data_IF_752249796859
#
_entry.id   IF_752249796859
#
_cell.length_a   1.000
_cell.length_b   1.000
_cell.length_c   1.000
_cell.angle_alpha   90.00
_cell.angle_beta   90.00
_cell.angle_gamma   90.00
#
_symmetry.space_group_name_H-M   'P 1'
#
loop_
_entity.id
_entity.type
_entity.pdbx_description
1 polymer ?
#
# COMPACT_ATOMS: atom_id res chain seq x y z
N UNK A 1 -11.81 -3.46 6.63
CA UNK A 1 -12.44 -2.65 6.78
C UNK A 1 -11.82 -1.29 6.81
N UNK A 2 -10.89 -1.12 7.96
CA UNK A 2 -9.92 -0.02 7.88
C UNK A 2 -9.15 0.83 7.14
N UNK A 3 -8.43 -0.47 6.55
CA UNK A 3 -7.52 0.17 5.75
C UNK A 3 -8.51 0.68 4.10
N UNK A 4 -8.92 0.18 3.37
CA UNK A 4 -9.79 0.42 2.52
C UNK A 4 -10.61 2.33 3.45
N UNK A 5 -11.01 2.31 4.33
CA UNK A 5 -11.39 3.62 4.93
C UNK A 5 -11.05 4.66 4.62
N UNK A 6 -9.50 4.10 4.82
CA UNK A 6 -8.15 5.30 4.96
C UNK A 6 -7.84 5.63 3.13
N UNK A 7 -7.90 4.65 2.43
CA UNK A 7 -7.95 5.16 1.12
C UNK A 7 -8.73 5.52 0.37
N UNK A 8 -10.17 5.09 1.08
CA UNK A 8 -11.30 7.02 0.57
C UNK A 8 -10.98 7.90 1.33
N UNK A 9 -10.99 7.88 1.81
CA UNK A 9 -10.49 9.87 2.54
C UNK A 9 -9.14 9.91 2.13
N UNK A 10 -8.20 9.46 1.88
CA UNK A 10 -7.06 9.64 0.78
C UNK A 10 -7.11 10.29 -0.49
N UNK A 11 -7.98 9.35 -1.34
CA UNK A 11 -8.43 10.12 -2.60
C UNK A 11 -9.56 10.82 -2.53
N UNK A 12 -10.46 10.82 -1.42
CA UNK A 12 -11.92 11.96 -1.38
C UNK A 12 -11.09 13.48 -0.85
N UNK A 13 -9.94 13.41 -0.20
CA UNK A 13 -9.55 14.61 -0.11
C UNK A 13 -8.66 16.03 -1.58
N UNK A 14 -9.13 16.84 -0.74
CA UNK A 14 -8.09 17.75 -1.31
C UNK A 14 -6.73 18.36 -1.19
N UNK A 15 -6.32 17.68 -0.07
CA UNK A 15 -5.27 18.09 0.94
C UNK A 15 -4.27 18.13 -0.05
N UNK A 16 -3.10 19.11 -0.38
CA UNK A 16 -1.75 18.55 -1.35
C UNK A 16 -1.30 17.64 -0.69
N UNK A 17 -1.51 17.18 0.47
CA UNK A 17 -0.02 16.23 1.34
C UNK A 17 -1.04 14.70 0.48
N UNK A 18 -2.35 14.41 -0.08
CA UNK A 18 -2.87 13.32 -0.52
C UNK A 18 -2.98 13.75 -2.35
N UNK A 19 -2.35 14.51 -2.93
CA UNK A 19 -2.75 15.10 -4.40
C UNK A 19 -1.94 13.34 -5.16
N UNK A 20 -0.94 12.49 -4.61
CA UNK A 20 -0.69 11.44 -5.24
C UNK A 20 -1.76 10.35 -5.48
N UNK A 21 -2.45 10.48 -4.21
CA UNK A 21 -3.73 9.55 -4.56
C UNK A 21 -5.34 9.87 -5.44
N UNK A 22 -4.85 9.58 -6.43
CA UNK A 22 -5.82 9.55 -7.37
C UNK A 22 -6.36 8.21 -8.06
N UNK A 23 -7.53 8.32 -7.80
CA UNK A 23 -8.29 6.64 -8.01
C UNK A 23 -9.48 6.94 -9.26
N UNK A 24 -9.88 6.53 -10.28
CA UNK A 24 -11.41 6.71 -10.54
C UNK A 24 -12.71 6.78 -10.00
N UNK A 25 -13.32 8.09 -10.39
CA UNK A 25 -14.75 8.02 -9.89
C UNK A 25 -15.27 7.06 -9.68
N UNK A 26 -15.70 5.78 -10.26
CA UNK A 26 -16.38 4.88 -10.39
C UNK A 26 -15.82 4.18 -8.74
N UNK A 27 -14.59 3.97 -9.12
CA UNK A 27 -13.75 3.40 -7.79
C UNK A 27 -13.87 4.21 -6.51
N UNK A 28 -14.05 5.54 -6.54
CA UNK A 28 -14.20 6.33 -4.91
C UNK A 28 -15.69 5.92 -4.76
N UNK A 29 -16.60 6.01 -5.74
CA UNK A 29 -18.42 5.55 -5.17
C UNK A 29 -18.44 4.35 -4.51
N UNK A 30 -17.40 3.29 -5.68
CA UNK A 30 -17.33 2.00 -4.77
C UNK A 30 -17.14 2.38 -3.47
N UNK A 31 -16.01 2.86 -2.99
CA UNK A 31 -14.94 2.89 -1.67
C UNK A 31 -16.18 3.35 -0.30
N UNK A 32 -17.00 4.45 -1.17
CA UNK A 32 -17.87 5.10 -0.47
C UNK A 32 -18.89 4.54 -0.08
N UNK A 33 -19.23 3.70 -0.72
CA UNK A 33 -20.33 2.57 -0.72
C UNK A 33 -20.12 1.45 0.65
N UNK A 34 -18.69 0.77 0.33
CA UNK A 34 -18.27 -0.12 0.77
C UNK A 34 -18.14 0.16 2.12
N UNK A 35 -17.22 1.48 2.37
CA UNK A 35 -17.14 1.88 4.11
C UNK A 35 -18.51 2.08 4.70
N UNK A 36 -19.33 3.04 4.21
CA UNK A 36 -20.74 2.53 4.70
C UNK A 36 -21.76 2.00 5.17
N UNK A 37 -21.37 0.90 4.44
CA UNK A 37 -22.23 -0.56 4.42
C UNK A 37 -21.50 -1.91 5.44
N UNK A 38 -19.97 -1.30 5.95
CA UNK A 38 -19.04 -2.13 6.25
C UNK A 38 -18.84 -3.26 5.71
N UNK A 39 -19.31 -3.40 4.77
CA UNK A 39 -18.51 -4.87 3.70
C UNK A 39 -17.29 -4.48 3.01
N UNK A 40 -16.32 -5.28 3.17
CA UNK A 40 -15.21 -5.62 2.68
C UNK A 40 -14.92 -4.93 1.17
N UNK A 41 -16.41 -5.56 0.78
CA UNK A 41 -16.52 -5.79 -0.98
C UNK A 41 -15.15 -6.92 -1.82
N UNK A 42 -15.22 -6.98 -2.42
CA UNK A 42 -14.49 -7.84 -3.78
C UNK A 42 -12.76 -8.54 -3.05
N UNK A 43 -12.44 -9.44 -2.80
CA UNK A 43 -11.08 -9.41 -2.29
C UNK A 43 -9.95 -8.94 -3.49
N UNK A 44 -10.49 -8.62 -4.53
CA UNK A 44 -9.38 -8.10 -5.73
C UNK A 44 -9.47 -6.59 -5.69
N UNK A 45 -10.26 -5.81 -4.89
CA UNK A 45 -10.88 -4.28 -5.21
C UNK A 45 -9.54 -3.94 -4.03
N UNK A 46 -8.47 -3.26 -4.59
CA UNK A 46 -7.28 -2.72 -4.25
C UNK A 46 -6.84 -3.69 -2.86
N UNK A 47 -6.43 -4.84 -3.44
CA UNK A 47 -5.89 -5.70 -2.30
C UNK A 47 -4.45 -5.51 -1.50
N UNK A 48 -4.57 -5.63 -0.37
CA UNK A 48 -4.01 -4.86 0.79
C UNK A 48 -2.71 -5.79 0.79
N UNK A 49 -1.05 -5.58 0.99
CA UNK A 49 -0.61 -5.98 1.57
C UNK A 49 0.53 -5.07 2.85
N UNK A 50 1.12 -6.19 3.81
CA UNK A 50 1.39 -5.40 4.63
C UNK A 50 3.39 -5.53 4.70
N UNK A 51 4.40 -4.15 4.94
CA UNK A 51 5.43 -4.51 5.25
C UNK A 51 5.43 -3.93 6.37
N UNK A 52 6.94 -4.48 7.62
CA UNK A 52 6.95 -4.15 8.66
C UNK A 52 8.55 -3.85 8.79
N UNK A 53 8.64 -2.26 9.09
CA UNK A 53 9.86 -2.12 9.46
C UNK A 53 10.73 -2.72 10.58
N UNK A 54 11.78 -3.87 10.12
CA UNK A 54 12.21 -4.61 11.57
C UNK A 54 13.36 -4.28 12.27
N UNK A 55 13.65 -3.27 12.20
CA UNK A 55 14.64 -2.40 12.68
C UNK A 55 14.20 -0.73 13.02
N UNK A 56 14.62 -0.12 14.12
CA UNK A 56 14.30 1.16 14.37
C UNK A 56 15.17 2.17 13.63
N UNK A 57 14.45 3.36 12.79
CA UNK A 57 14.66 3.96 12.06
C UNK A 57 14.54 5.33 12.52
N UNK A 58 14.78 6.48 11.62
CA UNK A 58 14.47 7.77 12.75
C UNK A 58 12.89 7.95 12.06
N UNK A 59 12.34 8.71 13.20
CA UNK A 59 10.97 9.20 12.86
C UNK A 59 10.94 10.10 11.83
N UNK A 60 9.46 9.62 11.11
CA UNK A 60 9.44 10.64 10.36
C UNK A 60 7.47 10.10 9.77
N UNK A 61 6.77 11.37 9.71
CA UNK A 61 5.74 10.89 8.97
C UNK A 61 5.58 11.44 7.67
N UNK A 62 5.46 10.32 6.56
CA UNK A 62 5.50 10.49 5.38
C UNK A 62 4.26 10.49 4.76
N UNK A 63 3.46 11.30 3.95
CA UNK A 63 2.10 11.73 3.56
C UNK A 63 1.98 9.97 2.36
N UNK A 64 1.12 9.82 2.05
CA UNK A 64 0.66 8.47 1.18
C UNK A 64 1.46 8.62 -0.22
N UNK A 65 1.82 8.04 -1.09
CA UNK A 65 2.31 8.27 -2.21
C UNK A 65 1.82 7.13 -2.92
N UNK A 66 2.06 7.01 -4.45
CA UNK A 66 1.73 6.66 -5.35
C UNK A 66 3.39 6.21 -6.18
N UNK A 67 3.39 4.71 -6.18
CA UNK A 67 4.61 4.34 -7.24
C UNK A 67 4.79 2.99 -7.49
N UNK A 68 5.76 2.41 -8.07
CA UNK A 68 5.82 1.56 -8.53
C UNK A 68 6.69 0.58 -7.80
N UNK A 69 6.05 -0.83 -6.90
CA UNK A 69 6.71 -1.51 -6.74
C UNK A 69 7.30 -3.21 -7.38
N UNK A 70 8.05 -3.46 -7.10
CA UNK A 70 9.15 -4.42 -7.81
C UNK A 70 8.72 -5.59 -6.69
N UNK A 71 7.56 -6.45 -7.77
CA UNK A 71 7.27 -7.84 -6.85
C UNK A 71 8.04 -9.16 -7.40
N UNK A 72 8.45 -10.21 -6.15
CA UNK A 72 9.20 -11.08 -7.18
C UNK A 72 7.90 -11.69 -7.90
N UNK A 73 8.01 -12.48 -9.24
CA UNK A 73 7.32 -13.24 -9.73
C UNK A 73 7.44 -15.17 -8.93
N UNK A 74 6.15 -15.47 -8.44
CA UNK A 74 6.53 -16.88 -7.96
C UNK A 74 6.25 -17.60 -8.69
N UNK A 75 7.56 -18.88 -8.68
CA UNK A 75 7.45 -19.82 -9.79
C UNK A 75 8.51 -19.90 -11.02
N UNK A 76 9.14 -18.32 -10.66
CA UNK A 76 10.17 -18.17 -12.30
C UNK A 76 11.39 -17.82 -11.44
N UNK A 77 12.03 -17.14 -12.26
CA UNK A 77 13.69 -16.99 -11.86
C UNK A 77 13.35 -15.89 -10.80
N UNK A 78 14.12 -15.90 -9.10
CA UNK A 78 14.23 -15.41 -8.41
C UNK A 78 14.57 -13.52 -8.50
N UNK A 79 15.27 -13.43 -10.06
CA UNK A 79 15.85 -12.22 -10.60
C UNK A 79 14.57 -11.65 -11.09
N UNK A 80 13.50 -12.17 -11.59
CA UNK A 80 12.49 -11.50 -12.11
C UNK A 80 11.55 -11.10 -11.57
N UNK A 81 11.26 -9.42 -11.52
CA UNK A 81 10.27 -8.85 -10.67
C UNK A 81 9.12 -8.11 -11.77
N UNK A 82 7.85 -8.18 -11.37
CA UNK A 82 7.16 -7.25 -12.03
C UNK A 82 6.73 -6.66 -11.56
N UNK A 83 6.81 -4.94 -12.06
CA UNK A 83 6.25 -3.95 -12.02
C UNK A 83 4.74 -3.32 -11.17
N UNK A 84 4.60 -3.46 -9.61
CA UNK A 84 3.28 -3.37 -9.73
C UNK A 84 2.60 -1.50 -9.23
N UNK A 85 2.33 -0.73 -9.95
CA UNK A 85 1.42 0.44 -9.17
C UNK A 85 0.88 -0.04 -7.87
N UNK A 86 1.53 0.62 -7.13
CA UNK A 86 0.86 0.58 -5.77
C UNK A 86 0.20 1.85 -5.07
N UNK A 87 -0.78 2.12 -3.99
CA UNK A 87 -0.18 3.20 -3.30
C UNK A 87 0.11 3.19 -1.82
N UNK A 88 1.33 3.97 -1.07
CA UNK A 88 1.58 3.26 -0.20
C UNK A 88 1.78 4.20 1.05
N UNK A 89 1.10 3.56 2.51
CA UNK A 89 0.96 4.75 3.22
C UNK A 89 1.73 4.35 4.28
N UNK A 90 2.59 5.24 5.20
CA UNK A 90 3.30 4.56 6.10
C UNK A 90 2.99 5.05 7.83
N UNK A 91 2.58 4.06 8.39
CA UNK A 91 2.26 3.78 10.16
C UNK A 91 3.49 3.57 11.21
N UNK A 92 4.39 4.52 11.26
CA UNK A 92 5.28 4.12 12.41
C UNK A 92 5.80 2.90 12.22
N UNK A 93 6.75 2.61 11.08
CA UNK A 93 6.90 1.12 11.02
C UNK A 93 5.98 0.05 10.19
N UNK A 94 4.79 0.26 10.44
CA UNK A 94 4.67 -0.95 9.35
C UNK A 94 3.90 -0.10 8.07
N UNK A 95 3.66 -0.73 6.90
CA UNK A 95 3.98 -0.05 5.42
C UNK A 95 2.81 -0.72 5.05
N UNK A 96 1.68 -0.22 4.47
CA UNK A 96 0.72 -0.32 3.76
C UNK A 96 0.77 0.09 2.03
N UNK A 97 0.97 -1.17 1.06
CA UNK A 97 1.13 -1.46 0.27
C UNK A 97 -0.73 -1.34 -0.76
N UNK A 98 -1.43 -1.38 -0.75
CA UNK A 98 -2.56 -1.33 -1.59
C UNK A 98 -2.08 -0.95 -3.52
N UNK A 99 -2.41 -2.31 -3.82
CA UNK A 99 -2.30 -2.61 -5.40
C UNK A 99 -3.60 -2.10 -6.50
N UNK A 100 -2.91 -1.63 -7.43
CA UNK A 100 -3.55 -0.22 -8.17
C UNK A 100 -4.15 -1.26 -9.46
N UNK A 101 -3.82 -2.55 -9.44
CA UNK A 101 -3.99 -3.82 -10.76
C UNK A 101 -5.09 -4.30 -10.68
N UNK A 102 -5.75 -4.36 -11.28
CA UNK A 102 -7.32 -5.02 -11.61
C UNK A 102 -6.75 -6.92 -11.83
N UNK A 103 -6.33 -7.35 -10.49
CA UNK A 103 -5.78 -8.85 -10.58
C UNK A 103 -7.61 -9.51 -10.29
N UNK A 104 -7.78 -10.70 -10.80
CA UNK A 104 -8.27 -11.70 -10.95
C UNK A 104 -8.46 -12.04 -9.73
N UNK A 105 -9.70 -13.05 -9.67
CA UNK A 105 -9.76 -13.53 -8.18
C UNK A 105 -8.94 -14.83 -8.25
N UNK A 106 -8.38 -15.20 -9.54
CA UNK A 106 -7.29 -16.50 -9.09
C UNK A 106 -6.02 -16.14 -8.44
N UNK A 107 -5.33 -14.86 -9.09
CA UNK A 107 -4.69 -14.16 -9.13
C UNK A 107 -3.92 -14.20 -7.45
N UNK A 108 -5.47 -13.55 -6.85
CA UNK A 108 -5.68 -13.09 -5.55
C UNK A 108 -5.86 -14.11 -4.54
N UNK A 109 -5.91 -15.46 -5.04
CA UNK A 109 -6.80 -16.57 -4.23
C UNK A 109 -5.04 -17.34 -3.95
N UNK A 110 -4.35 -17.41 -5.51
CA UNK A 110 -3.10 -17.89 -5.27
C UNK A 110 -2.03 -17.12 -4.34
N UNK A 111 -2.59 -15.58 -4.23
CA UNK A 111 -1.22 -15.22 -3.46
C UNK A 111 -2.02 -14.87 -2.19
N UNK A 112 -3.05 -15.67 -1.74
CA UNK A 112 -4.30 -14.91 -0.84
C UNK A 112 -3.60 -14.99 0.88
N UNK A 113 -2.37 -15.43 1.01
CA UNK A 113 -2.11 -15.18 2.16
C UNK A 113 -0.70 -13.84 2.49
N UNK A 114 -0.32 -13.28 1.72
CA UNK A 114 -0.23 -11.98 1.16
C UNK A 114 -1.09 -10.99 1.51
N UNK A 115 -2.68 -11.18 1.15
CA UNK A 115 -3.18 -9.78 1.22
C UNK A 115 -4.28 -10.28 2.79
N UNK A 116 -4.62 -8.79 3.32
CA UNK A 116 -5.28 -8.84 4.49
C UNK A 116 -6.86 -8.84 4.05
N UNK A 117 -7.77 -9.70 4.98
CA UNK A 117 -8.52 -10.09 5.09
C UNK A 117 -8.95 -11.06 4.11
N UNK A 118 -8.14 -12.00 3.80
CA UNK A 118 -8.69 -12.68 3.10
C UNK A 118 -9.08 -14.12 3.49
N UNK A 119 -7.94 -14.57 4.58
CA UNK A 119 -7.37 -15.41 5.91
C UNK A 119 -7.47 -14.95 7.13
N UNK A 120 -7.83 -15.79 8.15
CA UNK A 120 -7.52 -15.63 9.24
C UNK A 120 -6.22 -15.40 9.73
N UNK A 121 -5.19 -15.83 8.98
CA UNK A 121 -3.85 -15.97 8.88
C UNK A 121 -3.27 -14.95 7.35
N UNK A 122 -2.30 -14.37 7.86
CA UNK A 122 -1.71 -13.44 6.22
C UNK A 122 -0.21 -13.07 6.78
N UNK A 123 0.60 -13.27 5.77
CA UNK A 123 2.13 -12.92 5.67
C UNK A 123 2.04 -11.23 6.09
N UNK A 124 3.18 -11.36 6.74
CA UNK A 124 3.41 -9.57 7.17
C UNK A 124 4.91 -9.44 6.30
N UNK A 125 5.41 -9.07 5.56
CA UNK A 125 7.01 -8.88 4.88
C UNK A 125 7.88 -7.78 6.04
N UNK A 126 9.28 -8.10 6.14
CA UNK A 126 10.13 -7.48 6.96
C UNK A 126 11.08 -6.92 6.14
N UNK A 127 11.25 -5.96 6.28
CA UNK A 127 12.65 -5.17 5.63
C UNK A 127 13.49 -4.29 6.74
N UNK A 128 14.45 -4.54 6.82
CA UNK A 128 15.54 -3.14 7.42
C UNK A 128 15.04 -1.93 7.09
N UNK A 129 15.34 -0.86 8.25
CA UNK A 129 15.01 0.52 8.13
C UNK A 129 16.25 0.89 7.14
N UNK A 130 17.47 0.57 7.19
CA UNK A 130 18.59 0.92 6.35
C UNK A 130 18.47 0.51 4.96
N UNK A 131 17.61 -0.95 4.72
CA UNK A 131 17.06 -0.92 3.18
C UNK A 131 16.13 -0.20 2.80
N UNK A 132 15.40 0.40 3.57
CA UNK A 132 14.18 0.86 3.08
C UNK A 132 14.24 2.36 2.19
N UNK A 133 12.86 2.40 1.79
CA UNK A 133 12.80 3.84 0.96
C UNK A 133 13.19 5.18 2.28
N UNK A 134 12.47 4.57 3.79
CA UNK A 134 12.44 5.71 4.47
C UNK A 134 13.95 6.18 4.76
N UNK A 135 15.21 5.16 4.99
CA UNK A 135 16.76 5.64 5.09
C UNK A 135 16.50 6.62 3.82
N UNK A 136 16.69 6.01 2.52
CA UNK A 136 16.52 6.79 1.51
C UNK A 136 16.24 8.07 1.04
N UNK A 137 15.19 8.34 2.02
CA UNK A 137 13.96 9.42 1.91
C UNK A 137 14.83 10.54 3.16
N UNK A 138 15.47 9.84 4.34
CA UNK A 138 15.90 10.73 5.26
C UNK A 138 16.79 11.02 5.09
N UNK A 139 17.82 10.89 3.72
CA UNK A 139 19.38 11.63 3.46
C UNK A 139 18.86 12.92 2.87
N UNK A 140 17.80 12.98 1.85
CA UNK A 140 17.68 14.47 1.16
C UNK A 140 17.00 15.68 1.61
N UNK A 141 16.81 15.43 3.23
CA UNK A 141 15.99 16.88 3.36
C UNK A 141 17.21 17.90 3.61
N UNK A 142 17.60 18.68 2.64
CA UNK A 142 17.92 19.86 2.28
C UNK A 142 16.97 20.93 3.40
N UNK A 143 17.43 21.29 4.53
CA UNK A 143 16.87 22.50 5.10
C UNK A 143 17.30 23.78 4.06
N UNK A 144 16.04 24.09 3.56
CA UNK A 144 15.80 25.43 2.82
C UNK A 144 15.43 26.80 3.80
N UNK A 145 16.34 27.32 4.03
CA UNK A 145 15.87 27.97 5.62
C UNK A 145 15.42 29.46 4.43
N UNK A 146 14.70 30.01 5.46
CA UNK A 146 13.47 31.11 4.85
C UNK A 146 14.53 32.40 4.64
#
# INVERSE_FOLDING_TARGET
MFLLSLLWRAAATDLPEFSAIRIPEEDLETLRTLVCSGDPGSPNFYPVQLTQLSTIGRIHNHAPIARIKSIPILDTDPLQHEPAPIFRFYFDGLIVHFDRRKLSLTEVAEASNFFVGHQDTFLVTTQTYDGSLQSLQSINIQVQEF
#
